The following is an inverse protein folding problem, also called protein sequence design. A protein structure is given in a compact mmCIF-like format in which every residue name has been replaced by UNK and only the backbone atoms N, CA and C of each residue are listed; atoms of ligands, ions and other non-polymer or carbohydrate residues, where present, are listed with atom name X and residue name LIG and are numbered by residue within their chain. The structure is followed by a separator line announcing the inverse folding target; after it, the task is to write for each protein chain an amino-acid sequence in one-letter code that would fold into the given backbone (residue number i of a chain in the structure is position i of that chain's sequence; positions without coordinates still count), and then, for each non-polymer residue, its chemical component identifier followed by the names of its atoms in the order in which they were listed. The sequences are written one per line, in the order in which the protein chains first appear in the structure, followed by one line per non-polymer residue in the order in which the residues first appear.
data_IF_636902992102
#
_entry.id   IF_636902992102
#
_cell.length_a   1.000
_cell.length_b   1.000
_cell.length_c   1.000
_cell.angle_alpha   90.00
_cell.angle_beta   90.00
_cell.angle_gamma   90.00
#
_symmetry.space_group_name_H-M   'P 1'
#
loop_
_entity.id
_entity.type
_entity.pdbx_description
1 polymer ?
#
# COMPACT_ATOMS: atom_id res chain seq x y z
N UNK A 1 -55.86 -58.31 68.25
CA UNK A 1 -56.43 -57.45 66.99
C UNK A 1 -55.65 -58.40 65.95
N UNK A 2 -56.69 -58.25 64.65
CA UNK A 2 -56.73 -58.69 63.43
C UNK A 2 -55.83 -59.83 62.80
N UNK A 3 -55.89 -60.54 62.25
CA UNK A 3 -57.64 -60.98 61.11
C UNK A 3 -57.26 -62.43 60.90
N UNK A 4 -58.51 -62.72 60.56
CA UNK A 4 -58.55 -64.56 60.24
C UNK A 4 -59.08 -64.75 58.82
N UNK A 5 -58.53 -66.04 58.27
CA UNK A 5 -58.84 -66.48 56.49
C UNK A 5 -60.13 -67.06 56.19
N UNK A 6 -60.05 -67.23 55.16
CA UNK A 6 -61.28 -68.13 54.46
C UNK A 6 -61.46 -67.86 52.79
N UNK A 7 -61.46 -68.36 52.11
CA UNK A 7 -61.65 -69.51 51.80
C UNK A 7 -62.29 -69.98 50.41
N UNK A 8 -61.55 -70.83 49.19
CA UNK A 8 -62.16 -71.43 48.11
C UNK A 8 -64.00 -71.85 47.89
N UNK A 9 -64.71 -72.06 46.74
CA UNK A 9 -64.46 -73.17 45.97
C UNK A 9 -64.80 -73.13 44.68
N UNK A 10 -63.83 -74.00 43.84
CA UNK A 10 -64.52 -74.90 43.09
C UNK A 10 -66.15 -75.39 42.58
N UNK A 11 -66.03 -74.43 41.56
CA UNK A 11 -68.05 -75.48 40.96
C UNK A 11 -67.61 -76.12 39.70
N UNK A 12 -67.35 -77.65 39.74
CA UNK A 12 -67.78 -78.46 38.86
C UNK A 12 -69.19 -78.39 38.78
N UNK A 13 -69.55 -78.30 37.12
CA UNK A 13 -70.91 -78.59 36.13
C UNK A 13 -70.84 -78.80 35.55
N UNK A 14 -71.54 -78.98 34.40
CA UNK A 14 -71.16 -80.46 33.78
C UNK A 14 -70.93 -80.82 32.33
N UNK A 15 -70.81 -82.12 32.11
CA UNK A 15 -71.00 -82.49 30.66
C UNK A 15 -72.50 -83.11 30.74
N UNK A 16 -73.27 -82.94 29.58
CA UNK A 16 -74.16 -83.27 28.90
C UNK A 16 -74.24 -83.75 27.80
N UNK A 17 -74.22 -84.31 27.36
CA UNK A 17 -74.29 -85.09 25.84
C UNK A 17 -75.99 -84.43 25.40
N UNK A 18 -76.01 -84.02 24.35
CA UNK A 18 -77.63 -84.17 23.60
C UNK A 18 -76.95 -84.17 22.16
N UNK A 19 -76.53 -85.26 21.54
CA UNK A 19 -76.80 -85.61 19.82
C UNK A 19 -76.57 -84.72 18.62
N UNK A 20 -76.20 -84.76 17.60
CA UNK A 20 -75.73 -84.33 16.52
C UNK A 20 -76.87 -83.60 15.64
N UNK A 21 -76.46 -82.37 15.42
CA UNK A 21 -77.39 -82.13 14.21
C UNK A 21 -76.34 -81.70 13.49
N UNK A 22 -76.49 -82.87 12.47
CA UNK A 22 -75.53 -82.91 11.12
C UNK A 22 -76.28 -81.63 9.87
N UNK A 23 -75.57 -80.43 10.10
CA UNK A 23 -75.75 -79.59 8.46
C UNK A 23 -74.65 -79.55 7.90
N UNK A 24 -74.36 -80.20 7.08
CA UNK A 24 -72.86 -80.31 6.09
C UNK A 24 -73.24 -79.33 5.37
N UNK A 25 -71.97 -78.55 5.79
CA UNK A 25 -71.46 -77.67 4.55
C UNK A 25 -70.38 -76.59 5.52
N UNK A 26 -69.64 -77.33 5.82
CA UNK A 26 -68.43 -76.90 6.48
C UNK A 26 -67.55 -76.73 5.06
N UNK A 27 -67.84 -75.57 4.37
CA UNK A 27 -66.80 -75.65 3.17
C UNK A 27 -65.48 -75.49 3.96
N UNK A 28 -64.81 -76.41 3.58
CA UNK A 28 -63.15 -76.33 3.82
C UNK A 28 -62.85 -74.90 3.09
N UNK A 29 -62.88 -74.19 4.22
CA UNK A 29 -61.82 -73.21 3.93
C UNK A 29 -60.63 -73.39 3.72
N UNK A 30 -60.13 -73.62 2.79
CA UNK A 30 -59.10 -74.12 1.81
C UNK A 30 -57.95 -72.98 2.03
N UNK A 31 -56.95 -73.19 3.16
CA UNK A 31 -55.64 -72.38 3.11
C UNK A 31 -54.57 -72.68 2.16
N UNK A 32 -54.41 -72.38 1.35
CA UNK A 32 -53.31 -73.38 0.12
C UNK A 32 -52.34 -73.02 0.58
N UNK A 33 -51.58 -72.48 0.44
CA UNK A 33 -50.33 -71.72 0.91
C UNK A 33 -49.93 -72.23 2.23
N UNK A 34 -50.63 -71.79 3.53
CA UNK A 34 -50.51 -72.19 4.54
C UNK A 34 -50.50 -71.01 5.56
N UNK A 35 -50.30 -69.68 5.06
CA UNK A 35 -50.05 -68.64 5.59
C UNK A 35 -51.00 -68.10 7.17
N UNK A 36 -52.58 -68.93 6.85
CA UNK A 36 -53.57 -68.98 7.70
C UNK A 36 -54.74 -68.04 7.05
N UNK A 37 -54.48 -67.26 6.55
CA UNK A 37 -55.97 -66.72 5.49
C UNK A 37 -56.50 -67.57 4.42
N UNK A 38 -57.59 -67.05 4.80
CA UNK A 38 -58.59 -68.02 3.62
C UNK A 38 -58.53 -67.26 1.98
N UNK A 39 -58.58 -68.17 0.92
CA UNK A 39 -58.44 -68.20 -0.21
C UNK A 39 -59.30 -67.03 -0.60
N UNK A 40 -60.51 -66.47 -0.03
CA UNK A 40 -61.74 -65.95 -0.64
C UNK A 40 -61.27 -64.48 0.24
N UNK A 41 -59.99 -64.64 1.32
CA UNK A 41 -59.70 -62.90 1.70
C UNK A 41 -57.95 -62.65 1.42
N UNK A 42 -57.58 -63.78 1.23
CA UNK A 42 -55.77 -64.09 -0.16
C UNK A 42 -55.70 -63.04 -1.08
N UNK A 43 -54.43 -62.59 -1.54
CA UNK A 43 -54.66 -61.24 -2.36
C UNK A 43 -53.59 -62.50 -3.36
N UNK A 44 -52.82 -63.50 -3.11
CA UNK A 44 -52.19 -64.52 -3.16
C UNK A 44 -52.13 -66.08 -2.46
N UNK A 45 -53.32 -67.00 -3.11
CA UNK A 45 -53.18 -68.23 -2.44
C UNK A 45 -51.98 -68.98 -2.86
N UNK A 46 -50.59 -68.99 -3.39
CA UNK A 46 -49.79 -69.68 -3.69
C UNK A 46 -48.42 -69.19 -2.77
N UNK A 47 -48.45 -67.58 -2.23
CA UNK A 47 -47.12 -67.30 -1.91
C UNK A 47 -48.00 -66.96 -0.34
N UNK A 48 -47.25 -67.99 1.04
CA UNK A 48 -47.68 -67.35 2.00
C UNK A 48 -47.21 -65.84 3.03
N UNK A 49 -45.99 -65.57 2.08
CA UNK A 49 -45.24 -63.97 2.37
C UNK A 49 -46.16 -63.01 2.34
N UNK A 50 -47.28 -62.94 1.46
CA UNK A 50 -48.69 -62.28 0.74
C UNK A 50 -50.37 -62.86 1.32
N UNK A 51 -50.71 -61.76 2.27
CA UNK A 51 -51.65 -61.64 2.87
C UNK A 51 -52.10 -60.05 3.72
N UNK A 52 -53.76 -60.29 4.42
CA UNK A 52 -53.72 -58.96 4.62
C UNK A 52 -53.27 -58.98 6.04
N UNK A 53 -52.34 -57.82 5.98
CA UNK A 53 -51.67 -57.27 7.33
C UNK A 53 -50.03 -57.99 6.98
N UNK A 54 -49.73 -58.08 6.24
CA UNK A 54 -48.01 -58.44 5.89
C UNK A 54 -47.40 -57.84 6.42
N UNK A 55 -46.29 -58.27 6.37
CA UNK A 55 -45.23 -56.69 6.63
C UNK A 55 -44.49 -56.41 4.96
N UNK A 56 -44.83 -55.22 4.46
CA UNK A 56 -44.33 -54.93 3.02
C UNK A 56 -42.51 -55.46 3.29
N UNK A 57 -42.03 -55.57 1.70
CA UNK A 57 -40.74 -55.72 1.13
C UNK A 57 -40.80 -55.43 0.06
N UNK A 58 -39.81 -54.44 -0.17
CA UNK A 58 -39.60 -54.02 -1.41
C UNK A 58 -39.01 -54.52 -2.60
N UNK A 59 -40.09 -54.97 -2.90
CA UNK A 59 -40.11 -56.02 -4.33
C UNK A 59 -40.86 -56.29 -5.99
N UNK A 60 -42.01 -55.21 -5.30
CA UNK A 60 -42.80 -55.06 -6.24
C UNK A 60 -44.15 -55.68 -6.53
N UNK A 61 -44.47 -56.32 -4.67
CA UNK A 61 -45.57 -56.75 -4.39
C UNK A 61 -45.78 -55.66 -3.36
N UNK A 62 -47.77 -55.96 -3.45
CA UNK A 62 -48.61 -55.69 -2.43
C UNK A 62 -49.01 -56.85 -1.71
N UNK A 63 -47.51 -56.91 -0.53
CA UNK A 63 -47.45 -58.59 0.74
C UNK A 63 -48.70 -58.05 1.59
N UNK A 64 -49.24 -57.12 1.74
CA UNK A 64 -49.99 -56.60 2.65
C UNK A 64 -51.89 -56.50 2.62
N UNK A 65 -51.98 -56.65 0.96
CA UNK A 65 -53.13 -56.83 -0.07
C UNK A 65 -53.78 -55.21 0.44
N UNK A 66 -53.48 -54.41 0.84
CA UNK A 66 -54.05 -53.12 0.99
C UNK A 66 -54.15 -52.28 -0.31
N UNK A 67 -53.45 -52.40 -1.43
CA UNK A 67 -53.57 -52.00 -2.67
C UNK A 67 -52.63 -50.76 -2.95
N UNK A 68 -51.68 -50.44 -2.18
CA UNK A 68 -50.18 -49.98 -2.11
C UNK A 68 -49.32 -50.98 -2.32
N UNK A 69 -48.38 -50.38 -2.83
CA UNK A 69 -47.23 -51.47 -3.08
C UNK A 69 -45.66 -50.75 -2.74
N UNK A 70 -45.23 -51.89 -1.84
CA UNK A 70 -44.00 -50.88 -1.11
C UNK A 70 -43.87 -50.00 -0.01
N UNK A 71 -45.13 -49.98 0.02
CA UNK A 71 -45.33 -48.53 1.44
C UNK A 71 -44.44 -48.55 2.95
N UNK A 72 -44.33 -47.74 3.12
CA UNK A 72 -42.97 -47.64 4.82
C UNK A 72 -42.07 -48.19 4.19
N UNK A 73 -41.42 -49.00 3.30
CA UNK A 73 -40.04 -49.82 2.81
C UNK A 73 -39.28 -48.85 2.14
N UNK A 74 -40.10 -48.28 1.29
CA UNK A 74 -39.01 -46.97 0.53
C UNK A 74 -38.79 -45.81 1.39
N UNK A 75 -37.57 -45.14 0.68
CA UNK A 75 -36.91 -44.16 0.98
C UNK A 75 -36.88 -42.84 0.08
N UNK A 76 -36.83 -41.85 0.60
CA UNK A 76 -37.05 -40.60 -0.93
C UNK A 76 -35.24 -40.07 -1.09
N UNK A 77 -35.39 -41.02 -2.51
CA UNK A 77 -34.05 -40.31 -3.34
C UNK A 77 -34.29 -39.50 -3.88
N UNK A 78 -33.47 -38.70 -4.43
CA UNK A 78 -32.75 -37.43 -5.41
C UNK A 78 -32.20 -38.01 -6.26
N UNK A 79 -32.83 -36.88 -7.91
CA UNK A 79 -32.06 -37.04 -8.85
C UNK A 79 -30.47 -36.32 -8.63
N UNK A 80 -29.38 -36.73 -9.01
CA UNK A 80 -28.05 -36.18 -8.79
C UNK A 80 -27.44 -36.86 -10.27
N UNK A 81 -27.36 -35.69 -10.80
CA UNK A 81 -27.28 -35.51 -12.44
C UNK A 81 -25.61 -35.31 -13.02
N UNK A 82 -25.39 -34.70 -11.43
CA UNK A 82 -23.48 -34.43 -11.87
C UNK A 82 -22.34 -35.40 -11.42
N UNK A 83 -23.09 -36.40 -10.59
CA UNK A 83 -22.52 -37.77 -9.65
C UNK A 83 -21.73 -37.05 -8.20
N UNK A 84 -22.17 -35.81 -7.75
CA UNK A 84 -20.57 -35.51 -7.06
C UNK A 84 -21.67 -36.00 -5.64
N UNK A 85 -22.63 -36.76 -5.50
CA UNK A 85 -23.60 -37.44 -3.61
C UNK A 85 -24.43 -36.55 -3.37
N UNK A 86 -25.10 -35.73 -3.90
CA UNK A 86 -25.70 -34.89 -3.10
C UNK A 86 -26.73 -34.85 -4.69
N UNK A 87 -28.22 -34.37 -4.29
CA UNK A 87 -29.29 -34.83 -4.98
C UNK A 87 -30.11 -33.35 -4.61
N UNK A 88 -30.78 -32.74 -6.49
CA UNK A 88 -31.92 -31.62 -6.71
C UNK A 88 -33.12 -32.04 -5.45
N UNK A 89 -33.22 -30.89 -4.30
CA UNK A 89 -34.00 -31.20 -3.17
C UNK A 89 -35.58 -31.22 -3.76
N UNK A 90 -35.64 -31.10 -5.39
CA UNK A 90 -36.96 -30.65 -6.07
C UNK A 90 -37.55 -31.64 -6.87
N UNK A 91 -36.48 -32.37 -6.94
CA UNK A 91 -36.47 -33.71 -7.81
C UNK A 91 -36.87 -35.04 -6.90
N UNK A 92 -37.61 -34.96 -5.47
CA UNK A 92 -37.85 -35.93 -4.99
C UNK A 92 -38.39 -36.97 -5.14
N UNK A 93 -37.68 -38.44 -5.03
CA UNK A 93 -38.68 -39.64 -5.48
C UNK A 93 -38.84 -40.58 -4.39
N UNK A 94 -39.59 -41.60 -4.31
CA UNK A 94 -39.53 -42.65 -3.49
C UNK A 94 -39.30 -44.15 -4.22
N UNK A 95 -38.19 -44.19 -3.62
CA UNK A 95 -37.36 -46.11 -3.87
C UNK A 95 -36.82 -46.96 -2.76
N UNK A 96 -36.81 -48.13 -3.49
CA UNK A 96 -36.17 -48.85 -2.42
C UNK A 96 -34.60 -48.82 -1.86
N UNK A 97 -33.83 -47.81 -2.69
CA UNK A 97 -32.67 -47.71 -2.37
C UNK A 97 -32.76 -46.53 -3.57
N UNK A 98 -31.30 -46.04 -3.51
CA UNK A 98 -30.68 -44.97 -4.67
C UNK A 98 -30.70 -45.78 -5.33
N UNK A 99 -30.61 -45.42 -6.56
CA UNK A 99 -30.03 -46.51 -7.62
C UNK A 99 -30.52 -45.57 -9.22
N UNK A 100 -29.29 -45.54 -10.51
CA UNK A 100 -28.97 -44.88 -11.33
C UNK A 100 -29.31 -43.46 -11.34
N UNK A 101 -27.93 -42.90 -10.95
CA UNK A 101 -28.10 -41.63 -11.13
C UNK A 101 -28.95 -40.82 -9.86
N UNK A 102 -29.26 -41.65 -8.76
CA UNK A 102 -30.10 -40.80 -7.34
C UNK A 102 -29.10 -41.27 -6.28
N UNK A 103 -29.13 -40.32 -5.39
CA UNK A 103 -28.95 -40.26 -3.67
C UNK A 103 -30.01 -40.21 -3.19
N UNK A 104 -29.68 -40.49 -1.74
CA UNK A 104 -30.54 -40.01 -0.50
C UNK A 104 -30.10 -38.78 0.08
N UNK A 105 -29.08 -37.86 -0.12
CA UNK A 105 -28.41 -36.87 0.51
C UNK A 105 -29.12 -36.15 -0.72
N UNK A 106 -30.29 -34.95 -0.24
CA UNK A 106 -30.34 -33.50 -0.54
C UNK A 106 -29.39 -32.30 -0.70
N UNK A 107 -30.27 -31.25 -1.24
CA UNK A 107 -29.54 -30.17 -0.78
C UNK A 107 -28.45 -29.36 -1.80
N UNK A 108 -28.56 -30.17 -3.07
CA UNK A 108 -27.60 -29.50 -4.05
C UNK A 108 -28.75 -28.27 -5.13
N UNK A 109 -28.03 -26.64 -4.85
CA UNK A 109 -28.58 -26.20 -5.34
C UNK A 109 -28.10 -26.31 -7.15
N UNK A 110 -27.88 -26.47 -7.93
CA UNK A 110 -26.97 -26.78 -8.85
C UNK A 110 -26.67 -28.23 -9.24
N UNK A 111 -27.46 -29.39 -9.08
CA UNK A 111 -27.53 -30.43 -10.15
C UNK A 111 -26.86 -30.72 -11.24
N UNK A 112 -26.90 -29.60 -12.01
CA UNK A 112 -25.71 -29.89 -13.00
C UNK A 112 -24.16 -29.19 -12.97
N UNK A 113 -24.04 -29.37 -12.05
CA UNK A 113 -22.11 -28.95 -11.36
C UNK A 113 -21.84 -29.28 -10.40
N UNK A 114 -20.96 -30.14 -10.29
CA UNK A 114 -20.59 -31.31 -9.32
C UNK A 114 -19.73 -30.10 -8.07
N UNK A 115 -19.00 -29.30 -8.90
CA UNK A 115 -18.54 -27.79 -7.85
C UNK A 115 -19.63 -27.18 -6.66
N UNK A 116 -20.99 -27.22 -7.14
CA UNK A 116 -21.39 -26.45 -6.50
C UNK A 116 -22.56 -27.77 -5.84
N UNK A 117 -22.58 -27.63 -3.96
CA UNK A 117 -23.04 -28.77 -3.59
C UNK A 117 -22.75 -28.35 -1.76
N UNK A 118 -23.75 -28.87 -1.05
CA UNK A 118 -23.48 -28.54 0.06
C UNK A 118 -21.81 -28.90 0.46
N UNK A 119 -21.31 -27.66 1.23
CA UNK A 119 -20.06 -28.18 1.93
C UNK A 119 -18.83 -28.08 0.80
N UNK A 120 -19.47 -27.64 -0.54
CA UNK A 120 -18.56 -27.43 -1.66
C UNK A 120 -17.22 -25.85 -0.66
N UNK A 121 -16.22 -25.93 -1.99
CA UNK A 121 -15.20 -24.78 -1.33
C UNK A 121 -15.94 -23.42 -2.52
N UNK A 122 -16.22 -22.42 -1.31
CA UNK A 122 -16.33 -21.02 -2.09
C UNK A 122 -15.24 -20.28 -2.78
N UNK A 123 -15.93 -19.92 -3.93
CA UNK A 123 -14.82 -18.66 -4.48
C UNK A 123 -15.26 -17.75 -5.11
N UNK A 124 -14.70 -16.73 -5.43
CA UNK A 124 -14.72 -15.39 -5.73
C UNK A 124 -15.81 -15.17 -6.90
N UNK A 125 -16.41 -15.69 -7.37
CA UNK A 125 -17.52 -15.87 -8.71
C UNK A 125 -18.88 -15.34 -8.59
N UNK A 126 -18.97 -15.11 -7.65
CA UNK A 126 -21.03 -14.74 -7.39
C UNK A 126 -21.46 -15.62 -7.48
N UNK A 127 -21.25 -17.23 -7.06
CA UNK A 127 -21.75 -18.16 -7.22
C UNK A 127 -21.95 -18.78 -5.44
N UNK A 128 -22.89 -19.34 -4.97
CA UNK A 128 -22.72 -20.02 -3.82
C UNK A 128 -22.44 -21.38 -3.93
N UNK A 129 -21.42 -21.50 -3.84
CA UNK A 129 -20.75 -23.10 -4.37
C UNK A 129 -21.26 -23.83 -3.21
N UNK A 130 -21.29 -23.72 -1.80
CA UNK A 130 -21.83 -24.54 -0.57
C UNK A 130 -23.25 -24.89 -0.40
N UNK A 131 -24.66 -24.09 -0.88
CA UNK A 131 -25.55 -24.37 -0.67
C UNK A 131 -26.13 -23.59 0.30
N UNK A 132 -25.99 -22.84 1.02
CA UNK A 132 -26.00 -21.85 2.31
C UNK A 132 -26.47 -20.84 2.33
N UNK A 133 -27.13 -20.42 1.10
CA UNK A 133 -27.76 -19.13 0.72
C UNK A 133 -26.82 -17.95 0.98
N UNK A 134 -25.65 -17.96 1.60
CA UNK A 134 -24.80 -17.23 1.14
C UNK A 134 -23.53 -17.11 -0.22
N UNK A 135 -22.87 -16.04 -0.47
CA UNK A 135 -22.29 -16.19 -1.43
C UNK A 135 -21.07 -15.41 -1.40
N UNK A 136 -20.24 -16.05 -2.09
CA UNK A 136 -18.15 -16.06 -1.66
C UNK A 136 -17.98 -15.78 -0.13
N UNK A 137 -18.79 -16.42 0.37
CA UNK A 137 -18.14 -16.98 2.28
C UNK A 137 -17.38 -16.87 2.76
N UNK A 138 -16.30 -16.70 2.95
CA UNK A 138 -14.93 -17.38 3.65
C UNK A 138 -14.12 -17.94 2.07
N UNK A 139 -14.29 -17.09 0.99
CA UNK A 139 -13.88 -17.90 -0.10
C UNK A 139 -12.49 -17.83 -0.19
N UNK A 140 -11.95 -18.52 -0.97
CA UNK A 140 -10.23 -19.73 -0.94
C UNK A 140 -9.76 -18.60 -1.32
N UNK A 141 -10.22 -17.80 -2.72
CA UNK A 141 -9.20 -17.11 -3.51
C UNK A 141 -9.54 -15.59 -3.19
N UNK A 142 -10.11 -15.69 -2.40
CA UNK A 142 -10.16 -13.64 -1.45
C UNK A 142 -8.95 -13.61 -0.88
N UNK A 143 -8.91 -12.12 -1.77
CA UNK A 143 -8.20 -11.22 -1.55
C UNK A 143 -7.77 -10.85 0.17
N UNK A 144 -6.54 -10.50 0.64
CA UNK A 144 -6.85 -9.44 1.71
C UNK A 144 -6.52 -8.20 1.54
N UNK A 145 -6.68 -7.29 2.14
CA UNK A 145 -6.81 -6.05 1.78
C UNK A 145 -6.44 -5.10 3.65
N UNK A 146 -5.81 -4.45 3.32
CA UNK A 146 -5.78 -3.56 4.63
C UNK A 146 -5.91 -2.09 4.65
N UNK A 147 -6.46 -2.18 5.81
CA UNK A 147 -7.29 -0.49 6.31
C UNK A 147 -5.98 0.81 5.65
N UNK A 148 -6.30 1.44 5.23
CA UNK A 148 -5.92 2.80 4.15
C UNK A 148 -6.15 4.13 4.84
N UNK A 149 -6.11 4.52 5.93
CA UNK A 149 -6.40 5.13 6.41
C UNK A 149 -6.62 7.30 5.97
N UNK A 150 -5.36 7.55 5.81
CA UNK A 150 -5.18 8.86 5.35
C UNK A 150 -5.12 8.62 3.72
N UNK A 151 -5.72 7.54 2.97
CA UNK A 151 -5.90 7.54 1.41
C UNK A 151 -4.47 7.74 0.47
N UNK A 152 -3.41 7.58 0.85
CA UNK A 152 -2.15 7.48 0.09
C UNK A 152 -1.88 6.17 -0.76
N UNK A 153 -2.86 4.96 -0.40
CA UNK A 153 -2.47 3.75 -1.01
C UNK A 153 -1.90 2.71 -0.50
N UNK A 154 -0.84 3.54 0.40
CA UNK A 154 -0.60 2.02 1.63
C UNK A 154 -1.52 1.42 2.26
N UNK A 155 -1.62 0.58 3.36
CA UNK A 155 -2.38 -0.09 4.47
C UNK A 155 -1.73 -0.38 5.70
N UNK A 156 -2.29 -0.10 6.83
CA UNK A 156 -1.81 -0.78 7.86
C UNK A 156 -1.63 -2.36 7.88
N UNK A 157 -0.49 -3.22 8.17
CA UNK A 157 0.00 -4.78 8.07
C UNK A 157 -1.03 -5.71 9.47
N UNK A 158 -1.44 -4.58 10.66
CA UNK A 158 -2.28 -4.88 11.35
C UNK A 158 -3.77 -4.98 11.66
N UNK A 159 -3.87 -4.13 10.50
CA UNK A 159 -5.82 -3.98 9.36
C UNK A 159 -6.40 -5.15 8.86
N UNK A 160 -5.83 -6.01 8.76
CA UNK A 160 -6.53 -7.16 7.59
C UNK A 160 -7.50 -7.27 7.53
N UNK A 161 -8.07 -7.36 6.46
CA UNK A 161 -9.65 -7.56 6.22
C UNK A 161 -9.72 -8.40 4.73
N UNK A 162 -10.62 -9.75 5.05
CA UNK A 162 -10.55 -10.66 3.72
C UNK A 162 -11.90 -10.70 2.92
N UNK A 163 -11.82 -10.21 1.41
CA UNK A 163 -12.35 -9.74 0.58
C UNK A 163 -12.80 -10.29 -0.67
N UNK A 164 -13.51 -10.51 -1.57
CA UNK A 164 -13.61 -10.57 -2.85
C UNK A 164 -13.19 -9.51 -3.59
N UNK A 165 -13.64 -8.82 -3.52
CA UNK A 165 -12.97 -7.02 -3.64
C UNK A 165 -12.80 -6.32 -2.11
N UNK A 166 -11.52 -5.63 -2.64
CA UNK A 166 -11.28 -3.94 -1.89
C UNK A 166 -12.43 -3.32 -1.36
N UNK A 167 -12.76 -3.56 -0.28
CA UNK A 167 -13.69 -2.58 1.25
C UNK A 167 -13.53 -1.36 0.83
N UNK A 168 -14.05 -0.19 1.09
CA UNK A 168 -13.92 1.11 0.89
C UNK A 168 -13.26 1.42 1.93
N UNK A 169 -11.92 1.84 1.62
CA UNK A 169 -11.22 2.74 2.38
C UNK A 169 -9.57 1.50 3.23
N UNK A 170 -9.50 0.70 1.78
CA UNK A 170 -8.75 -0.61 2.05
C UNK A 170 -7.83 -0.71 0.55
N UNK A 171 -6.43 -1.09 1.25
CA UNK A 171 -5.73 -1.44 -0.49
C UNK A 171 -5.31 -2.77 -0.04
N UNK A 172 -4.16 -3.13 -1.44
CA UNK A 172 -3.88 -4.40 -1.25
C UNK A 172 -2.53 -4.47 -0.68
N UNK A 173 -2.06 -3.45 -0.91
CA UNK A 173 -0.66 -3.39 -0.39
C UNK A 173 -0.37 -2.57 1.09
N UNK A 174 0.41 -3.42 2.14
CA UNK A 174 0.38 -3.73 3.74
C UNK A 174 1.41 -2.85 3.91
N UNK A 175 2.53 -2.22 3.32
CA UNK A 175 3.59 -1.48 3.76
C UNK A 175 3.24 -0.42 3.91
N UNK A 176 2.53 0.23 4.72
CA UNK A 176 2.83 1.40 5.39
C UNK A 176 3.29 1.53 6.65
N UNK A 177 4.12 2.32 7.31
CA UNK A 177 4.21 2.91 8.55
C UNK A 177 3.89 3.62 9.49
N UNK A 178 2.59 4.81 9.13
CA UNK A 178 2.28 5.27 9.63
C UNK A 178 0.35 5.74 8.44
N UNK A 179 0.07 4.71 9.05
CA UNK A 179 -1.73 4.86 8.02
C UNK A 179 -2.46 6.16 8.55
N UNK A 180 -1.77 6.82 9.58
CA UNK A 180 -2.79 8.29 10.14
C UNK A 180 -1.81 9.13 9.39
N UNK A 181 -0.52 9.28 8.14
CA UNK A 181 -0.05 10.55 7.53
C UNK A 181 0.49 9.89 6.29
N UNK A 182 -0.40 10.67 5.28
CA UNK A 182 -0.23 10.64 4.05
C UNK A 182 1.38 10.54 3.29
N UNK A 183 1.92 11.28 4.01
CA UNK A 183 3.41 11.94 3.92
C UNK A 183 4.16 10.97 4.61
N UNK A 184 3.86 9.69 5.01
CA UNK A 184 4.59 8.44 5.37
C UNK A 184 4.14 7.29 4.88
N UNK A 185 5.25 7.08 3.76
CA UNK A 185 4.42 5.72 2.99
C UNK A 185 5.82 5.35 2.17
N UNK A 186 6.12 3.69 2.12
CA UNK A 186 7.21 3.23 1.20
C UNK A 186 7.49 4.25 0.03
N UNK A 187 9.14 4.54 0.02
CA UNK A 187 9.13 5.37 -0.90
C UNK A 187 9.11 7.20 -1.24
N UNK A 188 8.26 7.84 -0.02
CA UNK A 188 7.88 8.83 0.12
C UNK A 188 9.33 9.54 0.46
N UNK A 189 9.40 11.16 -0.18
CA UNK A 189 10.47 11.65 -0.04
C UNK A 189 10.68 11.74 1.84
N UNK A 190 11.72 11.86 1.81
CA UNK A 190 12.02 12.30 3.60
C UNK A 190 11.54 13.61 4.01
N UNK A 191 11.48 13.93 4.68
CA UNK A 191 11.19 15.08 5.60
C UNK A 191 12.24 15.57 6.73
N UNK A 192 12.50 16.88 7.18
CA UNK A 192 12.83 16.98 8.30
C UNK A 192 12.51 17.13 9.69
N UNK A 193 11.28 16.39 9.96
CA UNK A 193 10.22 15.86 10.86
C UNK A 193 10.52 15.28 12.15
N UNK A 194 12.05 14.51 12.03
CA UNK A 194 12.55 13.62 12.88
C UNK A 194 11.53 12.00 12.36
N UNK A 195 10.77 12.21 11.60
CA UNK A 195 9.95 10.86 11.12
C UNK A 195 10.61 10.19 10.07
N UNK A 196 10.57 8.50 9.90
CA UNK A 196 11.18 7.83 8.59
C UNK A 196 10.36 8.18 7.84
N UNK A 197 9.39 8.68 6.91
CA UNK A 197 8.83 8.89 5.96
C UNK A 197 8.57 8.00 4.79
N UNK A 198 10.03 7.33 4.54
CA UNK A 198 9.85 6.30 3.29
C UNK A 198 9.71 5.09 3.99
N UNK A 199 9.69 4.72 5.29
CA UNK A 199 9.74 3.56 5.40
C UNK A 199 11.13 2.57 5.43
N UNK A 200 11.55 3.13 4.93
CA UNK A 200 13.28 2.30 4.86
C UNK A 200 13.60 1.74 6.29
N UNK A 201 13.42 2.35 7.39
CA UNK A 201 14.49 1.95 9.17
C UNK A 201 15.11 2.88 9.09
N UNK A 202 15.58 4.05 8.35
CA UNK A 202 16.18 4.84 8.56
C UNK A 202 15.84 6.63 8.64
N UNK A 203 15.47 7.44 8.89
CA UNK A 203 15.39 8.87 9.15
C UNK A 203 16.56 9.91 7.95
N UNK A 204 16.33 10.42 7.39
CA UNK A 204 17.17 11.38 6.16
C UNK A 204 18.62 11.71 7.01
N UNK A 205 19.63 11.21 5.54
CA UNK A 205 20.81 11.69 6.44
C UNK A 205 21.35 13.33 6.49
N UNK A 206 19.86 14.19 6.22
CA UNK A 206 19.93 15.67 6.64
C UNK A 206 20.18 15.82 7.96
N UNK A 207 19.40 14.90 8.57
CA UNK A 207 18.74 14.89 10.17
C UNK A 207 19.87 14.31 11.00
N UNK A 208 20.47 13.26 10.00
CA UNK A 208 21.49 12.76 11.09
C UNK A 208 22.86 13.88 11.53
N UNK A 209 23.29 13.12 12.05
CA UNK A 209 24.37 14.11 12.90
C UNK A 209 25.70 13.11 13.43
N UNK A 210 26.65 13.22 11.67
CA UNK A 210 27.78 12.24 11.72
C UNK A 210 29.22 12.55 12.12
N UNK A 211 29.27 14.21 13.00
CA UNK A 211 30.54 14.64 13.41
C UNK A 211 30.53 14.47 15.01
N UNK A 212 29.07 14.12 15.58
CA UNK A 212 28.96 14.06 17.10
C UNK A 212 28.97 15.54 17.74
N UNK A 213 28.68 16.81 16.83
CA UNK A 213 28.82 18.04 17.29
C UNK A 213 27.56 18.42 18.34
N UNK A 214 26.41 17.46 17.97
CA UNK A 214 25.19 17.94 18.63
C UNK A 214 24.38 18.45 17.53
N UNK A 215 24.79 18.86 16.48
CA UNK A 215 23.60 19.78 15.30
C UNK A 215 23.68 18.14 13.92
N UNK A 216 22.01 18.67 13.36
CA UNK A 216 21.63 17.76 12.64
C UNK A 216 22.50 18.24 11.22
N UNK A 217 23.32 17.66 10.00
CA UNK A 217 23.64 18.02 8.89
C UNK A 217 22.65 18.91 7.83
N UNK A 218 21.66 19.16 8.34
CA UNK A 218 20.78 20.90 7.58
C UNK A 218 20.72 21.59 8.30
N UNK A 219 21.30 21.81 9.40
CA UNK A 219 21.99 22.84 10.44
C UNK A 219 23.49 23.14 10.07
N UNK A 220 23.88 22.41 9.30
CA UNK A 220 25.10 23.07 9.34
C UNK A 220 25.42 23.39 8.01
N UNK A 221 26.57 24.42 7.55
CA UNK A 221 26.90 24.36 6.28
C UNK A 221 28.17 24.88 5.91
N UNK A 222 28.66 24.12 4.56
CA UNK A 222 29.72 24.29 4.13
C UNK A 222 30.72 25.68 3.45
N UNK A 223 30.90 26.65 4.18
CA UNK A 223 31.46 27.73 3.28
C UNK A 223 32.54 27.26 2.38
N UNK A 224 32.60 27.54 1.40
CA UNK A 224 33.27 26.73 0.06
C UNK A 224 33.66 27.79 -0.42
N UNK A 225 35.47 27.75 -0.25
CA UNK A 225 35.70 28.51 -1.53
C UNK A 225 37.08 27.98 -2.44
N UNK A 226 36.63 28.13 -3.80
CA UNK A 226 37.36 28.03 -4.65
C UNK A 226 39.14 27.90 -4.83
N UNK A 227 39.39 28.61 -3.47
CA UNK A 227 40.84 29.66 -3.78
C UNK A 227 41.16 30.40 -2.01
N UNK A 228 42.00 30.00 -1.73
CA UNK A 228 42.26 31.04 0.19
C UNK A 228 42.08 32.66 -0.90
N UNK A 229 41.01 33.42 -0.15
CA UNK A 229 41.07 34.73 -0.55
C UNK A 229 40.70 35.24 0.89
N UNK A 230 41.29 36.94 1.55
CA UNK A 230 40.68 37.09 2.46
C UNK A 230 39.02 37.90 1.77
N UNK A 231 38.26 37.85 1.23
CA UNK A 231 36.86 38.36 0.81
C UNK A 231 35.94 37.01 0.92
N UNK A 232 34.62 37.81 1.07
CA UNK A 232 33.94 36.83 1.50
C UNK A 232 34.06 36.33 2.74
N UNK A 233 34.54 36.59 3.45
CA UNK A 233 35.03 35.54 4.89
C UNK A 233 33.49 35.99 5.89
N UNK A 234 32.93 34.90 6.28
CA UNK A 234 32.19 34.87 7.29
C UNK A 234 32.18 36.08 8.16
N UNK A 235 33.20 35.85 9.17
CA UNK A 235 33.72 36.53 10.33
C UNK A 235 34.09 38.14 9.78
N UNK A 236 34.66 38.02 8.79
CA UNK A 236 34.83 39.81 8.18
C UNK A 236 33.70 40.62 8.52
N UNK A 237 34.29 41.90 9.09
CA UNK A 237 32.92 42.78 9.35
C UNK A 237 33.43 43.97 8.49
N UNK A 238 34.56 44.01 7.69
CA UNK A 238 34.95 45.20 6.93
C UNK A 238 33.93 44.91 5.28
N UNK A 239 33.76 46.01 4.40
CA UNK A 239 33.53 46.37 3.42
C UNK A 239 33.39 44.74 2.46
N UNK A 240 34.80 44.06 2.38
CA UNK A 240 34.97 42.91 1.56
C UNK A 240 34.31 41.39 2.17
N UNK A 241 34.03 41.51 3.36
CA UNK A 241 33.51 40.37 4.40
C UNK A 241 32.48 39.97 3.85
N UNK A 242 31.60 39.09 4.68
CA UNK A 242 30.19 38.52 4.33
C UNK A 242 29.28 38.68 5.51
N UNK A 243 29.91 39.06 6.70
CA UNK A 243 29.25 39.58 8.01
C UNK A 243 28.01 39.34 8.19
N UNK A 244 27.46 40.51 7.74
CA UNK A 244 26.04 40.65 7.25
C UNK A 244 24.80 39.44 7.12
N UNK A 245 25.67 39.21 5.81
CA UNK A 245 25.09 37.73 5.37
C UNK A 245 25.13 36.26 6.05
N UNK A 246 26.42 36.01 6.87
CA UNK A 246 26.50 35.68 7.83
C UNK A 246 25.48 35.49 9.32
N UNK A 247 25.09 36.59 9.42
CA UNK A 247 24.54 37.33 10.32
C UNK A 247 22.46 36.49 10.07
N UNK A 248 22.38 36.53 8.59
CA UNK A 248 21.37 35.97 8.48
C UNK A 248 20.95 34.91 8.37
N UNK A 249 22.09 34.10 8.32
CA UNK A 249 21.96 32.62 8.06
C UNK A 249 22.03 31.75 9.96
N UNK A 250 22.76 32.54 10.42
CA UNK A 250 22.62 32.36 12.30
C UNK A 250 21.31 33.07 12.80
N UNK A 251 20.53 33.67 12.13
CA UNK A 251 19.46 34.08 12.41
C UNK A 251 18.48 32.86 12.43
N UNK A 252 18.37 31.94 11.11
CA UNK A 252 17.68 30.71 10.71
C UNK A 252 18.14 29.50 11.44
N UNK A 253 18.99 29.71 12.34
CA UNK A 253 19.92 28.38 13.07
C UNK A 253 21.10 27.89 12.22
N UNK A 254 21.37 28.43 11.37
CA UNK A 254 22.43 27.79 10.82
C UNK A 254 23.80 28.02 11.77
N UNK A 255 25.08 26.81 11.24
CA UNK A 255 26.07 27.04 11.92
C UNK A 255 27.12 26.66 9.80
N UNK A 256 28.41 26.99 10.47
CA UNK A 256 29.12 27.06 9.06
C UNK A 256 30.20 26.59 9.47
N UNK A 257 31.08 25.79 9.00
CA UNK A 257 32.68 25.80 8.70
C UNK A 257 32.96 26.22 7.37
N UNK A 258 33.88 26.99 7.98
CA UNK A 258 34.83 27.42 6.40
C UNK A 258 35.90 26.76 5.53
N UNK A 259 36.24 26.28 4.71
CA UNK A 259 37.17 25.16 3.83
C UNK A 259 37.19 26.09 2.45
N UNK A 260 38.42 25.42 2.26
CA UNK A 260 39.29 25.67 1.21
C UNK A 260 39.36 24.75 0.11
N UNK A 261 39.04 24.82 -1.27
CA UNK A 261 39.56 23.99 -2.23
C UNK A 261 40.58 23.18 -2.39
N UNK A 262 42.04 23.74 -1.74
CA UNK A 262 43.34 23.37 -1.53
C UNK A 262 43.10 22.22 -0.34
N UNK A 263 42.49 22.52 0.52
CA UNK A 263 42.52 21.54 1.86
C UNK A 263 41.46 20.65 1.94
N UNK A 264 40.84 20.75 1.40
CA UNK A 264 39.16 19.97 1.49
C UNK A 264 38.98 19.61 0.61
N UNK A 265 38.30 18.17 0.06
CA UNK A 265 37.84 17.71 -1.29
C UNK A 265 36.35 17.35 -0.70
N UNK A 266 35.38 17.88 -1.72
CA UNK A 266 34.04 17.82 -1.87
C UNK A 266 33.73 16.24 -1.99
N UNK A 267 34.08 15.25 -1.42
CA UNK A 267 34.08 13.92 -1.11
C UNK A 267 32.82 13.75 -0.32
N UNK A 268 32.20 12.39 -0.44
CA UNK A 268 30.84 11.57 0.48
C UNK A 268 31.16 11.90 2.21
N UNK A 269 32.07 11.75 2.80
CA UNK A 269 32.47 12.04 4.21
C UNK A 269 32.38 13.46 4.26
N UNK A 270 33.14 14.07 3.86
CA UNK A 270 32.78 15.90 3.66
C UNK A 270 31.45 16.19 3.39
N UNK A 271 30.47 15.96 2.82
CA UNK A 271 29.10 15.89 2.18
C UNK A 271 28.25 15.77 3.28
N UNK A 272 28.48 14.51 3.98
CA UNK A 272 27.64 13.49 4.84
C UNK A 272 27.49 15.06 5.95
N UNK A 273 28.40 15.65 6.37
CA UNK A 273 28.19 16.33 7.64
C UNK A 273 27.48 17.46 7.56
N UNK A 274 27.22 17.99 6.02
CA UNK A 274 26.62 19.33 5.52
C UNK A 274 24.99 19.12 4.83
N UNK A 275 24.09 19.57 5.17
CA UNK A 275 22.75 19.92 4.47
C UNK A 275 23.01 21.03 3.59
N UNK A 276 24.06 21.96 3.43
CA UNK A 276 23.90 22.85 2.48
C UNK A 276 25.89 23.42 2.19
N UNK A 277 25.84 23.74 1.05
CA UNK A 277 27.00 23.96 0.67
C UNK A 277 27.10 25.43 -0.14
N UNK A 278 27.52 26.38 0.38
CA UNK A 278 27.83 27.47 -0.17
C UNK A 278 29.27 27.31 -1.12
N UNK A 279 29.13 27.54 -2.22
CA UNK A 279 30.47 27.30 -3.28
C UNK A 279 30.84 28.73 -4.00
N UNK A 280 31.69 29.51 -3.24
CA UNK A 280 32.21 30.40 -3.61
C UNK A 280 33.28 30.22 -4.89
N UNK A 281 33.06 30.09 -6.26
CA UNK A 281 33.83 29.44 -7.28
C UNK A 281 34.58 30.91 -7.93
N UNK A 282 35.60 31.17 -7.85
CA UNK A 282 36.54 32.28 -7.91
C UNK A 282 37.36 31.85 -9.34
N UNK A 283 37.41 30.56 -9.57
CA UNK A 283 38.19 29.89 -10.87
C UNK A 283 39.83 29.72 -10.58
N UNK A 284 40.03 29.45 -9.16
CA UNK A 284 41.42 28.82 -8.82
C UNK A 284 42.04 27.90 -9.15
N UNK A 285 41.41 26.70 -9.54
CA UNK A 285 41.66 25.19 -9.15
C UNK A 285 41.35 24.58 -10.38
N UNK A 286 40.25 25.01 -11.17
CA UNK A 286 39.64 24.04 -12.71
C UNK A 286 38.51 23.14 -12.57
N UNK A 287 38.44 22.25 -13.51
CA UNK A 287 37.27 21.36 -12.90
C UNK A 287 37.37 20.42 -11.79
N UNK A 288 35.99 20.06 -11.79
CA UNK A 288 36.09 19.14 -10.30
C UNK A 288 36.32 17.61 -10.27
N UNK A 289 36.88 16.88 -9.59
CA UNK A 289 37.17 15.86 -10.41
C UNK A 289 36.09 14.75 -10.34
N UNK A 290 36.34 13.76 -11.03
CA UNK A 290 35.33 12.60 -11.29
C UNK A 290 33.72 12.19 -9.97
N UNK A 291 35.24 12.19 -8.70
CA UNK A 291 34.66 11.57 -7.54
C UNK A 291 33.80 12.51 -6.58
N UNK A 292 34.49 13.75 -6.52
CA UNK A 292 33.77 14.77 -6.15
C UNK A 292 32.30 15.01 -7.17
N UNK A 293 31.90 14.97 -8.40
CA UNK A 293 31.53 15.16 -9.22
C UNK A 293 29.97 14.23 -8.52
N UNK A 294 30.30 12.50 -9.07
CA UNK A 294 29.60 11.74 -8.33
C UNK A 294 28.99 11.97 -6.94
N UNK A 295 29.86 12.23 -5.98
CA UNK A 295 29.61 12.71 -4.65
C UNK A 295 28.37 13.75 -4.60
N UNK A 296 28.73 15.08 -5.39
CA UNK A 296 27.85 16.33 -5.13
C UNK A 296 26.72 15.27 -5.73
N UNK A 297 26.54 14.55 -7.18
CA UNK A 297 25.40 14.37 -7.26
C UNK A 297 24.46 13.40 -6.49
N UNK A 298 25.16 12.55 -5.89
CA UNK A 298 24.40 11.55 -4.84
C UNK A 298 24.16 12.17 -3.90
N UNK A 299 24.67 13.53 -3.49
CA UNK A 299 24.05 14.15 -2.34
C UNK A 299 23.43 15.30 -2.55
N UNK A 300 23.45 15.82 -3.78
CA UNK A 300 22.34 16.57 -4.13
C UNK A 300 21.05 16.01 -4.24
N UNK A 301 20.94 14.08 -4.79
CA UNK A 301 20.04 13.61 -5.48
C UNK A 301 19.64 13.30 -3.54
N UNK A 302 20.12 13.15 -3.02
CA UNK A 302 19.50 12.57 -1.50
C UNK A 302 19.18 13.89 -0.41
N UNK A 303 18.69 15.15 -0.99
CA UNK A 303 17.81 16.46 -0.36
C UNK A 303 19.30 17.53 -0.13
N UNK A 304 20.87 17.25 -0.80
CA UNK A 304 21.86 18.28 -0.33
C UNK A 304 21.12 19.94 -1.22
N UNK A 305 21.83 20.57 -0.59
CA UNK A 305 21.64 22.42 -1.29
C UNK A 305 22.90 22.74 -1.64
N UNK A 306 23.30 22.87 -2.85
CA UNK A 306 24.56 23.77 -3.45
C UNK A 306 23.78 25.46 -3.81
N UNK A 307 24.53 26.06 -3.19
CA UNK A 307 24.32 27.32 -3.73
C UNK A 307 25.95 27.75 -4.19
N UNK A 308 25.88 28.02 -5.53
CA UNK A 308 26.62 28.39 -6.38
C UNK A 308 26.98 29.91 -6.67
N UNK A 309 28.05 30.49 -5.75
CA UNK A 309 28.54 31.96 -6.39
C UNK A 309 29.52 31.91 -7.34
N UNK A 310 29.21 33.17 -8.66
CA UNK A 310 30.44 33.03 -9.48
C UNK A 310 31.38 34.76 -9.19
N UNK A 311 32.34 34.22 -8.78
CA UNK A 311 33.59 35.59 -8.62
C UNK A 311 34.26 35.56 -9.42
N UNK A 312 34.40 34.63 -10.71
CA UNK A 312 35.78 35.10 -11.30
C UNK A 312 35.20 34.44 -12.83
N UNK A 313 34.88 35.28 -14.09
CA UNK A 313 34.98 35.20 -15.37
C UNK A 313 35.52 34.45 -16.30
N UNK A 314 36.69 33.19 -15.84
CA UNK A 314 37.94 32.64 -15.95
C UNK A 314 37.61 31.30 -16.74
N UNK A 315 37.91 30.95 -17.32
CA UNK A 315 38.30 29.61 -18.18
C UNK A 315 38.15 28.94 -17.40
N UNK A 316 39.00 28.85 -16.20
CA UNK A 316 38.94 27.92 -15.23
C UNK A 316 37.81 27.64 -14.21
N UNK A 317 37.27 28.82 -14.04
CA UNK A 317 35.99 28.78 -13.39
C UNK A 317 34.66 28.18 -14.31
N UNK A 318 34.94 28.04 -15.81
CA UNK A 318 33.50 27.83 -16.30
C UNK A 318 33.86 26.46 -16.45
N UNK A 319 35.55 25.79 -16.48
CA UNK A 319 35.51 24.48 -16.27
C UNK A 319 35.34 23.74 -15.22
N UNK A 320 35.51 24.77 -13.50
CA UNK A 320 35.00 23.51 -12.72
C UNK A 320 32.96 23.80 -12.64
N UNK A 321 32.76 25.01 -13.02
CA UNK A 321 31.38 24.70 -13.14
C UNK A 321 30.30 24.06 -14.35
N UNK A 322 31.39 23.97 -15.18
CA UNK A 322 30.68 22.31 -15.98
C UNK A 322 31.17 20.81 -15.75
N UNK A 323 31.83 21.21 -14.69
CA UNK A 323 32.27 20.10 -13.80
C UNK A 323 31.12 19.50 -13.18
N UNK A 324 29.83 20.40 -12.90
CA UNK A 324 28.83 19.52 -12.16
C UNK A 324 28.30 18.93 -13.03
N UNK A 325 27.29 18.11 -12.42
CA UNK A 325 26.50 17.05 -13.20
C UNK A 325 25.89 18.05 -14.20
N UNK A 326 25.71 17.27 -15.60
CA UNK A 326 25.33 17.93 -16.78
C UNK A 326 23.95 17.80 -16.77
N UNK A 327 23.42 16.58 -16.00
CA UNK A 327 21.81 16.32 -15.69
C UNK A 327 21.26 17.37 -15.31
N UNK A 328 21.21 18.36 -14.54
CA UNK A 328 21.39 19.33 -13.68
C UNK A 328 20.74 20.60 -14.81
N UNK A 329 21.37 20.49 -15.83
CA UNK A 329 20.65 21.51 -16.60
C UNK A 329 21.74 22.65 -16.78
N UNK A 330 22.98 23.16 -16.26
CA UNK A 330 23.57 24.19 -16.12
C UNK A 330 25.17 24.35 -17.09
N UNK A 331 24.85 25.09 -18.08
CA UNK A 331 26.50 25.14 -18.85
C UNK A 331 26.88 26.65 -18.19
N UNK A 332 28.44 26.97 -18.60
CA UNK A 332 29.02 27.85 -18.80
C UNK A 332 29.56 28.22 -20.47
N UNK A 333 29.17 29.18 -21.07
CA UNK A 333 29.16 29.27 -22.82
C UNK A 333 30.05 29.77 -22.79
N UNK A 334 30.37 31.22 -21.96
CA UNK A 334 31.61 31.99 -22.48
C UNK A 334 32.02 32.42 -21.25
N UNK A 335 32.87 33.38 -21.06
CA UNK A 335 34.39 34.13 -20.66
C UNK A 335 34.11 35.70 -20.56
N UNK A 336 34.13 36.39 -19.81
CA UNK A 336 33.91 37.46 -19.44
C UNK A 336 32.75 37.82 -18.32
N UNK A 337 33.02 39.20 -18.19
CA UNK A 337 31.97 40.00 -16.97
C UNK A 337 31.25 40.91 -17.74
N UNK A 338 29.54 41.43 -17.40
CA UNK A 338 29.14 42.06 -17.47
C UNK A 338 28.30 42.67 -16.25
N UNK A 339 27.62 43.77 -16.17
CA UNK A 339 26.68 44.55 -15.39
C UNK A 339 25.92 44.94 -15.44
N UNK A 340 24.59 45.05 -14.45
CA UNK A 340 23.29 45.41 -15.02
C UNK A 340 22.56 45.23 -13.76
N UNK A 341 20.83 45.34 -14.24
CA UNK A 341 20.11 45.16 -12.79
C UNK A 341 19.16 44.31 -13.83
N UNK A 342 18.51 43.52 -12.75
CA UNK A 342 17.48 42.63 -13.74
C UNK A 342 15.91 43.09 -14.01
N UNK A 343 15.35 42.80 -15.48
CA UNK A 343 14.88 43.32 -16.07
C UNK A 343 13.69 42.08 -16.24
N UNK A 344 13.21 41.07 -16.07
CA UNK A 344 12.49 40.07 -15.97
C UNK A 344 12.92 38.92 -14.82
N UNK A 345 11.74 38.78 -14.44
CA UNK A 345 11.80 38.04 -13.02
C UNK A 345 10.84 36.84 -12.94
N UNK A 346 11.28 35.69 -13.12
CA UNK A 346 9.97 34.50 -12.94
C UNK A 346 9.16 34.10 -11.38
N UNK A 347 8.26 33.73 -11.76
CA UNK A 347 7.48 33.55 -10.53
C UNK A 347 8.37 32.03 -9.91
N UNK A 348 8.60 32.03 -8.64
CA UNK A 348 9.33 31.47 -8.13
C UNK A 348 9.77 31.53 -6.43
N UNK A 349 10.03 31.00 -5.51
CA UNK A 349 9.82 30.98 -3.93
C UNK A 349 11.00 32.12 -3.63
N UNK A 350 12.43 31.79 -4.26
CA UNK A 350 13.36 32.56 -4.57
C UNK A 350 13.08 34.20 -4.72
N UNK A 351 12.05 34.79 -5.14
CA UNK A 351 12.23 35.83 -5.84
C UNK A 351 10.63 36.23 -5.13
N UNK A 352 10.29 35.68 -3.63
CA UNK A 352 9.15 36.38 -3.28
C UNK A 352 9.32 37.55 -2.59
N UNK A 353 8.48 38.57 -3.05
CA UNK A 353 9.04 40.01 -2.68
C UNK A 353 10.22 40.76 -2.87
N UNK A 354 10.78 40.07 -4.00
CA UNK A 354 11.45 40.49 -4.67
C UNK A 354 11.70 41.28 -6.20
N UNK A 355 11.86 42.78 -6.13
CA UNK A 355 11.96 43.07 -7.54
C UNK A 355 13.31 43.67 -8.24
N UNK A 356 14.25 43.74 -7.25
CA UNK A 356 15.37 44.91 -7.98
C UNK A 356 16.69 43.72 -7.25
N UNK A 357 17.93 43.22 -8.36
CA UNK A 357 18.71 42.43 -8.21
C UNK A 357 19.69 42.78 -9.08
N UNK A 358 20.88 43.87 -8.72
CA UNK A 358 21.87 43.99 -9.31
C UNK A 358 23.00 43.62 -9.35
N UNK A 359 23.92 43.66 -10.62
CA UNK A 359 25.35 42.78 -10.54
C UNK A 359 26.93 43.54 -11.16
N UNK A 360 27.79 43.78 -10.44
CA UNK A 360 29.05 43.91 -10.62
C UNK A 360 30.06 43.44 -11.41
N UNK A 361 29.61 42.25 -12.02
CA UNK A 361 30.89 41.59 -12.34
C UNK A 361 30.01 40.14 -12.64
N UNK A 362 29.14 40.01 -13.06
CA UNK A 362 28.37 38.83 -13.27
C UNK A 362 29.19 37.67 -14.31
N UNK A 363 29.05 36.60 -14.60
CA UNK A 363 29.50 35.55 -15.44
C UNK A 363 28.53 35.42 -16.28
N UNK A 364 28.52 35.05 -17.36
CA UNK A 364 27.77 33.93 -18.21
C UNK A 364 27.41 31.94 -18.03
N UNK A 365 26.98 32.44 -16.97
CA UNK A 365 26.56 30.91 -16.52
C UNK A 365 24.74 30.82 -16.48
N UNK A 366 24.15 29.76 -17.37
CA UNK A 366 22.76 29.97 -17.82
C UNK A 366 22.36 28.50 -17.76
N UNK A 367 20.99 28.10 -17.48
CA UNK A 367 19.96 27.17 -17.90
C UNK A 367 20.01 26.72 -19.07
N UNK A 368 20.75 26.04 -19.38
CA UNK A 368 20.67 24.79 -21.23
C UNK A 368 19.61 24.05 -21.03
N UNK A 369 19.24 23.37 -19.98
CA UNK A 369 18.16 22.51 -20.20
C UNK A 369 17.66 22.50 -19.03
N UNK A 370 16.22 21.60 -18.76
CA UNK A 370 15.63 21.30 -17.48
C UNK A 370 16.55 20.10 -16.74
N UNK A 371 16.58 20.30 -15.61
CA UNK A 371 15.66 20.93 -14.82
C UNK A 371 15.87 22.44 -14.07
N UNK A 372 17.15 22.81 -14.81
CA UNK A 372 17.45 24.36 -14.52
C UNK A 372 16.54 25.40 -15.26
N UNK A 373 16.56 26.05 -13.98
CA UNK A 373 15.70 27.48 -15.04
C UNK A 373 16.46 28.46 -14.81
N UNK A 374 16.16 29.90 -15.47
CA UNK A 374 17.19 30.85 -15.21
C UNK A 374 15.52 32.40 -14.38
N UNK A 375 15.87 32.52 -13.30
CA UNK A 375 14.67 32.83 -12.58
C UNK A 375 14.72 34.26 -12.98
N UNK A 376 15.91 35.28 -12.54
CA UNK A 376 16.33 36.46 -13.00
C UNK A 376 17.05 36.92 -14.22
N UNK A 377 16.72 37.49 -15.36
CA UNK A 377 17.24 37.91 -16.37
C UNK A 377 17.98 39.23 -16.55
N UNK A 378 18.91 39.86 -16.91
CA UNK A 378 18.80 41.12 -17.56
C UNK A 378 19.33 41.15 -19.18
N UNK A 379 18.34 41.41 -20.15
CA UNK A 379 18.12 41.74 -21.68
C UNK A 379 18.23 39.73 -21.44
N UNK A 380 19.60 39.35 -22.32
CA UNK A 380 19.47 37.63 -22.53
C UNK A 380 20.85 37.21 -21.64
N UNK A 381 20.86 37.80 -20.36
CA UNK A 381 21.98 37.25 -19.84
C UNK A 381 21.32 36.94 -18.22
N UNK A 382 21.51 35.89 -17.83
CA UNK A 382 20.84 35.43 -16.25
C UNK A 382 21.93 35.62 -15.01
N UNK A 383 20.98 36.37 -14.21
CA UNK A 383 21.68 36.89 -12.69
C UNK A 383 21.46 35.54 -11.82
N UNK A 384 20.15 34.97 -12.21
CA UNK A 384 19.96 33.67 -10.94
C UNK A 384 19.70 32.35 -11.75
N UNK A 385 19.80 31.49 -11.39
CA UNK A 385 19.31 30.67 -11.82
C UNK A 385 19.16 29.61 -10.96
N UNK A 386 18.04 28.42 -11.14
CA UNK A 386 17.86 27.73 -9.97
C UNK A 386 17.67 25.91 -10.89
N UNK A 387 17.54 24.48 -10.01
CA UNK A 387 17.42 23.44 -10.84
C UNK A 387 16.54 22.83 -8.87
N UNK A 388 15.82 22.15 -9.11
CA UNK A 388 15.59 20.95 -8.09
C UNK A 388 15.71 19.55 -8.75
N UNK A 389 16.39 19.14 -8.30
CA UNK A 389 16.98 17.56 -8.92
C UNK A 389 17.27 16.35 -7.75
N UNK A 390 16.41 15.36 -7.99
CA UNK A 390 16.16 14.65 -6.81
C UNK A 390 15.16 15.49 -5.58
N UNK A 391 15.56 15.03 -4.36
CA UNK A 391 15.11 15.84 -3.32
C UNK A 391 16.11 16.94 -3.01
N UNK A 392 16.89 17.36 -3.39
CA UNK A 392 17.99 18.73 -3.25
C UNK A 392 17.85 19.36 -4.34
N UNK A 393 18.13 20.56 -3.88
CA UNK A 393 18.60 22.06 -4.92
C UNK A 393 19.82 22.78 -5.10
N UNK A 394 19.70 23.38 -6.26
CA UNK A 394 20.87 24.06 -6.92
C UNK A 394 20.37 25.45 -7.24
N UNK A 395 21.13 26.46 -6.21
CA UNK A 395 20.97 27.90 -6.53
C UNK A 395 22.07 28.36 -7.17
N UNK A 396 22.13 28.87 -8.81
CA UNK A 396 23.00 29.75 -9.30
C UNK A 396 22.99 31.44 -8.89
N UNK A 397 24.00 31.73 -8.20
CA UNK A 397 23.91 33.31 -8.55
C UNK A 397 25.47 33.37 -9.25
N UNK A 398 25.15 33.95 -10.13
CA UNK A 398 26.82 34.93 -11.39
C UNK A 398 27.22 35.56 -10.63
N UNK A 399 27.32 36.21 -9.14
CA UNK A 399 27.80 37.34 -9.24
C UNK A 399 28.53 37.27 -7.27
N UNK A 400 29.50 37.90 -7.00
CA UNK A 400 29.95 37.22 -5.78
C UNK A 400 29.41 38.68 -5.03
N UNK A 401 28.85 39.99 -5.56
CA UNK A 401 28.66 41.56 -4.86
C UNK A 401 28.12 41.62 -4.32
N UNK A 402 26.47 40.43 -4.21
CA UNK A 402 25.64 40.65 -3.62
C UNK A 402 25.97 40.05 -2.00
N UNK A 403 26.58 39.03 -1.67
CA UNK A 403 27.53 38.53 -0.32
C UNK A 403 28.35 39.70 0.19
N UNK A 404 28.91 40.54 -0.62
CA UNK A 404 29.72 41.69 0.34
C UNK A 404 28.65 42.61 1.14
N UNK A 405 29.40 43.01 2.36
CA UNK A 405 28.84 43.49 3.59
C UNK A 405 28.04 45.04 3.12
N UNK A 406 26.80 45.69 3.38
CA UNK A 406 26.34 47.02 2.74
C UNK A 406 27.49 47.78 2.97
N UNK A 407 28.11 48.32 3.14
CA UNK A 407 28.41 49.69 3.70
C UNK A 407 29.76 49.45 2.44
N UNK A 408 30.65 48.32 1.55
CA UNK A 408 30.64 48.21 0.56
C UNK A 408 30.32 48.94 -0.75
N UNK A 409 29.17 49.45 -0.82
CA UNK A 409 28.03 50.12 -1.62
C UNK A 409 28.05 49.54 -3.05
N UNK A 410 27.45 50.31 -3.99
CA UNK A 410 27.28 49.30 -5.13
C UNK A 410 26.43 48.77 -5.02
N UNK A 411 26.57 47.48 -5.91
CA UNK A 411 25.63 45.77 -6.00
C UNK A 411 25.83 45.42 -4.75
N UNK A 412 26.08 45.82 -3.44
CA UNK A 412 26.68 45.16 -2.49
C UNK A 412 25.29 44.53 -1.54
N UNK A 413 25.52 43.53 -0.51
CA UNK A 413 23.55 42.96 0.23
C UNK A 413 22.57 44.19 0.47
N UNK A 414 23.42 45.87 0.62
CA UNK A 414 21.98 46.84 0.49
C UNK A 414 21.88 47.36 -0.79
N UNK A 415 21.67 46.82 -1.63
CA UNK A 415 21.44 47.33 -3.22
C UNK A 415 19.81 46.64 -3.47
N UNK A 416 19.13 47.31 -3.88
CA UNK A 416 17.82 46.63 -4.56
C UNK A 416 16.89 45.44 -3.30
N UNK A 417 16.60 44.41 -3.59
CA UNK A 417 15.82 43.29 -2.74
C UNK A 417 17.50 42.52 -2.48
N UNK A 418 18.43 42.86 -2.67
CA UNK A 418 19.36 41.50 -1.95
C UNK A 418 19.03 41.18 -1.03
N UNK A 419 18.89 41.90 0.21
CA UNK A 419 19.00 41.26 1.30
C UNK A 419 17.93 40.18 1.81
N UNK A 420 16.55 40.64 0.69
CA UNK A 420 15.68 39.90 0.84
C UNK A 420 15.55 38.53 0.23
N UNK A 421 16.29 38.78 -0.84
CA UNK A 421 16.63 37.05 -1.83
C UNK A 421 17.33 36.26 -0.91
N UNK A 422 18.56 37.18 -1.09
CA UNK A 422 19.30 35.69 0.11
C UNK A 422 18.58 35.53 1.27
N UNK A 423 17.93 35.89 1.60
CA UNK A 423 16.72 35.20 2.91
C UNK A 423 16.20 34.51 2.19
N UNK A 424 15.71 34.73 1.18
CA UNK A 424 14.58 33.81 0.54
C UNK A 424 15.76 32.65 0.20
N UNK A 425 16.83 32.75 -0.58
CA UNK A 425 18.03 31.70 -0.46
C UNK A 425 18.14 30.96 0.21
N UNK A 426 17.99 30.99 1.40
CA UNK A 426 18.61 30.48 2.90
C UNK A 426 17.23 29.66 3.53
N UNK A 427 16.42 30.36 3.34
CA UNK A 427 14.95 29.48 3.56
C UNK A 427 14.43 28.71 2.51
N UNK A 428 14.56 28.90 1.33
CA UNK A 428 14.77 27.67 0.21
C UNK A 428 15.49 26.58 0.05
N UNK A 429 16.86 27.09 0.42
CA UNK A 429 17.81 25.44 0.37
C UNK A 429 17.85 24.96 1.84
N UNK A 430 16.95 25.55 3.35
CA UNK A 430 16.73 24.85 4.12
C UNK A 430 15.99 24.15 4.76
N UNK A 431 14.61 25.34 4.39
CA UNK A 431 13.32 25.15 4.97
C UNK A 431 12.86 24.36 3.93
N UNK A 432 13.38 23.97 2.72
CA UNK A 432 12.88 23.13 1.16
C UNK A 432 12.76 21.72 1.34
N UNK A 433 13.47 21.12 2.88
CA UNK A 433 13.11 19.78 3.05
C UNK A 433 12.65 19.64 4.20
N UNK A 434 11.29 19.66 4.60
CA UNK A 434 10.20 19.17 5.75
C UNK A 434 9.24 20.54 5.21
N UNK A 435 8.63 21.59 4.05
CA UNK A 435 7.42 21.60 3.93
C UNK A 435 6.67 22.17 2.21
N UNK A 436 6.47 20.82 2.32
CA UNK A 436 5.23 20.91 1.15
C UNK A 436 3.85 21.36 1.48
N UNK A 437 3.51 22.59 1.53
CA UNK A 437 2.13 23.29 1.44
C UNK A 437 0.92 22.50 0.79
#
# INVERSE_FOLDING_TARGET
MRALPLALPLLLLACTNKEPVTDDSVATVTDADGDGVPVEEDCDDDDAAVFPGAAEACDDVDQDCDGAVDEGVQVTVYADADADGYGDPSAASEACAPGGGQVSEAGDCDDADAEIHPGAEELCDGLDQDCDDAVDEEASDAGTWYTDADADGYGDSAQATVACAAPSGTTGDSTDCDDADPATYPGAPEQLDGVDNDCDGEVSALEQDPDGDGLAAHQELLWYLDYTSALLQPDDTSVNGASTVASQMAALGLTWTTATRADTDLGVDTLAEYGTVLFLMFGGQGALTQEETDAIEAWIDGGGAMIVVGGSASALACDTFNSLPSAWGFSCTQTGYWSGTGDSYASHPLLDGVSTIGVAGANYWEAVAAPAEDLVMYGSYPIVSAAEVGDGRVVVITDEWLFYNPERGGTSLGYGDHERFLQNVWTWTVDGLGEAN
#
